data_IF_785271323252
#
_entry.id   IF_785271323252
#
_cell.length_a   1.000
_cell.length_b   1.000
_cell.length_c   1.000
_cell.angle_alpha   90.00
_cell.angle_beta   90.00
_cell.angle_gamma   90.00
#
_symmetry.space_group_name_H-M   'P 1'
#
loop_
_entity.id
_entity.type
_entity.pdbx_description
1 polymer ?
#
# COMPACT_ATOMS: atom_id res chain seq x y z
N UNK A 1 28.65 -6.95 31.66
CA UNK A 1 26.87 -7.25 32.21
C UNK A 1 27.52 -6.15 33.70
N UNK A 2 25.88 -4.96 33.88
CA UNK A 2 24.80 -5.62 33.68
C UNK A 2 24.43 -5.12 32.01
N UNK A 3 23.34 -5.97 31.85
CA UNK A 3 22.19 -6.92 31.49
C UNK A 3 21.08 -5.37 31.71
N UNK A 4 20.92 -4.90 30.64
CA UNK A 4 19.81 -4.15 30.20
C UNK A 4 18.47 -4.86 30.12
N UNK A 5 17.77 -4.35 31.09
CA UNK A 5 16.44 -5.21 31.28
C UNK A 5 15.74 -4.84 30.49
N UNK A 6 15.36 -4.11 28.79
CA UNK A 6 14.49 -4.20 28.27
C UNK A 6 13.52 -4.83 26.97
N UNK A 7 14.25 -5.99 26.85
CA UNK A 7 13.20 -7.00 25.89
C UNK A 7 12.63 -7.97 26.31
N UNK A 8 11.48 -7.29 26.80
CA UNK A 8 10.58 -8.89 27.06
C UNK A 8 10.10 -9.39 25.41
N UNK A 9 10.38 -11.00 25.82
CA UNK A 9 10.96 -11.42 24.16
C UNK A 9 8.88 -11.44 23.94
N UNK A 10 9.09 -10.53 22.89
CA UNK A 10 7.62 -10.23 22.22
C UNK A 10 6.88 -11.85 21.91
N UNK A 11 5.76 -12.19 22.28
CA UNK A 11 5.24 -13.39 21.74
C UNK A 11 4.85 -13.64 20.86
N UNK A 12 6.17 -14.78 20.03
CA UNK A 12 6.01 -15.37 19.09
C UNK A 12 4.88 -15.26 18.03
N UNK A 13 4.83 -14.47 16.85
CA UNK A 13 3.81 -14.04 16.15
C UNK A 13 3.62 -15.30 15.02
N UNK A 14 2.40 -16.04 15.14
CA UNK A 14 2.72 -17.43 14.39
C UNK A 14 2.16 -17.16 13.16
N UNK A 15 1.82 -15.91 12.61
CA UNK A 15 1.45 -15.12 11.32
C UNK A 15 2.77 -14.91 10.27
N UNK A 16 3.52 -14.14 11.12
CA UNK A 16 4.93 -13.47 10.73
C UNK A 16 6.04 -14.66 10.78
N UNK A 17 5.95 -15.84 11.56
CA UNK A 17 6.86 -17.10 11.71
C UNK A 17 6.37 -17.75 10.29
N UNK A 18 5.27 -17.85 9.92
CA UNK A 18 4.49 -19.28 8.73
C UNK A 18 5.18 -18.35 7.56
N UNK A 19 4.69 -16.88 7.75
CA UNK A 19 5.48 -16.15 6.56
C UNK A 19 6.28 -16.35 6.02
N UNK A 20 7.35 -16.15 7.42
CA UNK A 20 8.89 -16.35 7.18
C UNK A 20 9.49 -17.63 6.58
N UNK A 21 8.96 -18.54 7.04
CA UNK A 21 9.33 -20.14 6.79
C UNK A 21 8.98 -20.31 5.47
N UNK A 22 7.68 -19.82 4.94
CA UNK A 22 6.96 -20.39 4.04
C UNK A 22 7.69 -19.39 2.79
N UNK A 23 8.34 -18.30 2.90
CA UNK A 23 9.10 -17.49 2.12
C UNK A 23 10.75 -17.31 1.67
N UNK A 24 11.13 -18.25 3.33
CA UNK A 24 12.63 -18.51 3.27
C UNK A 24 13.36 -19.81 2.80
N UNK A 25 12.20 -20.60 3.10
CA UNK A 25 12.69 -22.30 2.14
C UNK A 25 11.97 -22.37 0.97
N UNK A 26 11.77 -21.29 0.41
CA UNK A 26 11.24 -21.75 -0.92
C UNK A 26 12.69 -21.17 -1.95
N UNK A 27 12.33 -21.49 -3.30
CA UNK A 27 14.05 -20.80 -4.39
C UNK A 27 12.96 -20.13 -5.36
N UNK A 28 13.18 -19.39 -5.83
CA UNK A 28 14.21 -17.97 -5.09
C UNK A 28 13.38 -17.71 -3.73
N UNK A 29 14.00 -17.15 -2.84
CA UNK A 29 13.63 -16.78 -1.15
C UNK A 29 13.07 -15.99 -1.49
N UNK A 30 11.57 -15.40 -1.01
CA UNK A 30 10.68 -14.18 -0.70
C UNK A 30 10.41 -13.85 0.73
N UNK A 31 9.82 -12.68 0.94
CA UNK A 31 9.46 -12.30 2.12
C UNK A 31 8.41 -11.36 1.39
N UNK A 32 6.50 -11.59 1.90
CA UNK A 32 5.79 -10.84 1.86
C UNK A 32 5.61 -9.36 2.17
N UNK A 33 5.59 -8.02 0.89
CA UNK A 33 5.49 -7.07 1.72
C UNK A 33 4.89 -6.85 2.62
N UNK A 34 3.71 -7.20 2.78
CA UNK A 34 2.58 -6.79 4.18
C UNK A 34 3.87 -6.99 5.90
N UNK A 35 4.38 -7.53 5.80
CA UNK A 35 5.51 -7.41 7.20
C UNK A 35 6.38 -6.20 7.33
N UNK A 36 6.33 -5.21 5.76
CA UNK A 36 6.63 -4.08 6.31
C UNK A 36 6.51 -3.05 7.25
N UNK A 37 4.64 -3.03 7.46
CA UNK A 37 4.15 -2.07 8.40
C UNK A 37 3.73 -2.83 9.33
N UNK A 38 4.85 -3.18 9.75
CA UNK A 38 5.05 -2.63 11.63
C UNK A 38 5.51 -1.33 12.00
N UNK A 39 5.25 -0.44 13.28
CA UNK A 39 4.95 0.61 14.11
C UNK A 39 6.39 1.47 13.66
N UNK A 40 7.73 0.47 13.46
CA UNK A 40 8.72 1.44 12.67
C UNK A 40 8.70 1.59 11.15
N UNK A 41 8.81 0.50 10.56
CA UNK A 41 8.40 1.10 9.11
C UNK A 41 7.16 0.91 8.38
N UNK A 42 6.24 1.13 9.15
CA UNK A 42 5.29 2.57 8.83
C UNK A 42 6.11 3.87 9.29
N UNK A 43 6.66 3.88 10.26
CA UNK A 43 7.10 5.39 10.12
C UNK A 43 8.92 5.45 9.25
N UNK A 44 8.92 4.66 8.65
CA UNK A 44 10.33 4.31 7.80
C UNK A 44 9.56 4.98 6.62
N UNK A 45 8.33 4.31 5.98
CA UNK A 45 7.47 4.60 4.89
C UNK A 45 6.54 6.12 5.02
N UNK A 46 6.52 6.91 5.77
CA UNK A 46 6.19 7.97 5.72
C UNK A 46 7.66 9.07 5.40
N UNK A 47 8.56 8.56 5.91
CA UNK A 47 9.66 9.21 6.46
C UNK A 47 10.06 9.14 4.28
N UNK A 48 9.72 7.56 3.68
CA UNK A 48 10.02 8.08 2.61
C UNK A 48 9.14 8.64 1.56
N UNK A 49 7.81 8.91 1.97
CA UNK A 49 6.73 9.60 1.34
C UNK A 49 7.32 11.55 1.15
N UNK A 50 8.14 11.17 1.86
CA UNK A 50 8.91 13.24 1.96
C UNK A 50 10.36 13.08 0.98
N UNK A 51 10.51 11.91 0.44
CA UNK A 51 12.08 12.36 0.05
C UNK A 51 12.11 13.00 -1.29
N UNK A 52 13.13 13.98 -1.66
CA UNK A 52 12.93 14.31 -2.61
C UNK A 52 13.37 13.12 -4.71
N UNK A 53 13.30 12.19 -4.34
CA UNK A 53 13.57 11.10 -4.87
C UNK A 53 11.83 10.01 -4.95
N UNK A 54 11.18 10.73 -4.01
CA UNK A 54 9.92 9.46 -3.63
C UNK A 54 8.97 10.04 -4.43
N UNK A 55 8.71 10.45 -5.92
CA UNK A 55 7.98 11.41 -6.33
C UNK A 55 6.09 11.03 -6.32
N UNK A 56 5.81 9.81 -6.07
CA UNK A 56 4.58 9.02 -6.21
C UNK A 56 3.65 9.89 -5.36
N UNK A 57 4.03 9.73 -4.05
CA UNK A 57 2.80 10.39 -3.08
C UNK A 57 2.67 12.26 -3.26
N UNK A 58 4.15 12.73 -3.35
CA UNK A 58 3.68 14.41 -3.90
C UNK A 58 2.64 14.78 -5.46
N UNK A 59 2.94 13.85 -6.18
CA UNK A 59 2.48 13.76 -7.47
C UNK A 59 0.47 13.58 -7.46
N UNK A 60 0.79 12.85 -6.59
CA UNK A 60 -0.84 12.10 -6.69
C UNK A 60 -1.84 13.04 -5.66
N UNK A 61 -0.67 13.57 -4.27
CA UNK A 61 -1.34 14.66 -3.27
C UNK A 61 -1.75 15.72 -4.65
N UNK A 62 -0.47 16.49 -4.92
CA UNK A 62 -0.83 17.41 -6.48
C UNK A 62 -1.65 17.48 -7.78
N UNK A 63 -2.27 15.94 -7.82
CA UNK A 63 -3.69 16.01 -8.71
C UNK A 63 -4.87 15.71 -7.78
N UNK A 64 -4.96 15.20 -6.59
CA UNK A 64 -5.93 15.35 -5.62
C UNK A 64 -6.08 17.05 -5.31
N UNK A 65 -5.53 17.54 -5.08
CA UNK A 65 -5.63 18.53 -4.54
C UNK A 65 -6.33 19.88 -6.20
N UNK A 66 -5.93 19.51 -7.11
CA UNK A 66 -5.72 20.11 -8.28
C UNK A 66 -7.18 20.13 -9.20
N UNK A 67 -7.90 18.70 -8.86
CA UNK A 67 -8.78 17.91 -9.25
C UNK A 67 -9.89 18.15 -8.39
N UNK A 68 -9.76 17.98 -7.27
CA UNK A 68 -11.04 18.38 -6.15
C UNK A 68 -12.06 17.89 -6.60
N UNK A 69 -13.22 18.79 -6.67
CA UNK A 69 -14.51 17.95 -7.10
C UNK A 69 -14.58 17.93 -8.45
N UNK A 70 -13.76 17.76 -9.43
CA UNK A 70 -13.88 16.97 -10.76
C UNK A 70 -13.49 15.50 -10.74
N UNK A 71 -12.93 15.03 -9.52
CA UNK A 71 -12.98 13.58 -9.16
C UNK A 71 -13.71 13.13 -8.43
N UNK A 72 -15.34 13.53 -8.57
CA UNK A 72 -16.75 13.13 -7.63
C UNK A 72 -17.50 13.28 -9.05
N UNK A 73 -18.03 12.33 -8.79
CA UNK A 73 -19.74 12.64 -9.82
C UNK A 73 -20.95 13.20 -9.65
N UNK A 74 -21.01 13.97 -10.61
CA UNK A 74 -22.34 14.52 -10.64
C UNK A 74 -23.18 14.05 -9.70
N UNK A 75 -23.97 14.80 -8.78
CA UNK A 75 -25.37 14.56 -8.14
C UNK A 75 -25.16 13.32 -6.83
N UNK A 76 -23.47 13.59 -6.75
CA UNK A 76 -23.35 13.31 -5.13
C UNK A 76 -23.97 13.93 -4.14
N UNK A 77 -24.01 13.37 -2.99
CA UNK A 77 -24.89 13.77 -1.81
C UNK A 77 -24.47 12.82 -0.68
N UNK A 78 -24.05 13.04 0.35
CA UNK A 78 -24.44 12.20 0.92
C UNK A 78 -24.11 10.31 1.03
N UNK A 79 -23.00 10.83 0.47
CA UNK A 79 -22.42 9.37 -0.50
C UNK A 79 -21.53 8.67 0.55
N UNK A 80 -20.87 7.40 0.48
CA UNK A 80 -20.35 6.95 0.89
C UNK A 80 -19.09 6.71 0.59
N UNK A 81 -17.92 7.03 0.84
CA UNK A 81 -16.71 6.97 0.87
C UNK A 81 -15.70 5.53 1.17
N UNK A 82 -15.46 4.25 0.43
CA UNK A 82 -14.76 3.39 0.90
C UNK A 82 -13.30 3.08 1.04
N UNK A 83 -12.14 3.24 1.58
CA UNK A 83 -10.87 3.33 1.14
C UNK A 83 -10.37 1.79 1.57
N UNK A 84 -9.47 1.60 0.55
CA UNK A 84 -8.86 -0.11 0.77
C UNK A 84 -7.05 0.39 1.08
N UNK A 85 -6.64 0.25 1.95
CA UNK A 85 -5.65 0.41 2.67
C UNK A 85 -5.80 1.78 3.26
N UNK A 86 -6.66 2.03 4.22
CA UNK A 86 -7.12 3.76 5.13
C UNK A 86 -6.91 3.80 6.27
N UNK A 87 -5.30 3.40 6.70
CA UNK A 87 -4.95 3.53 7.97
C UNK A 87 -4.22 5.02 7.85
N UNK A 88 -4.31 6.34 6.89
CA UNK A 88 -3.68 7.61 6.99
C UNK A 88 -5.17 8.35 6.05
N UNK A 89 -5.28 8.83 6.84
CA UNK A 89 -6.41 9.57 5.74
C UNK A 89 -6.18 10.74 5.09
N UNK A 90 -5.11 11.60 4.82
CA UNK A 90 -4.57 12.26 4.09
C UNK A 90 -4.79 12.36 3.10
N UNK A 91 -4.97 11.35 2.36
CA UNK A 91 -5.36 11.34 0.84
C UNK A 91 -6.96 11.53 0.82
N UNK A 92 -7.48 10.44 1.45
CA UNK A 92 -9.10 10.74 1.61
C UNK A 92 -9.80 12.28 1.54
N UNK A 93 -9.12 13.04 2.92
CA UNK A 93 -9.41 14.24 3.11
C UNK A 93 -9.43 15.08 1.71
N UNK A 94 -9.16 14.77 0.56
CA UNK A 94 -9.24 15.87 -0.52
C UNK A 94 -10.22 15.34 -0.94
N UNK A 95 -10.83 14.50 -0.79
CA UNK A 95 -12.64 13.40 -1.10
C UNK A 95 -13.66 14.45 -0.18
N UNK A 96 -13.12 13.69 0.98
CA UNK A 96 -14.17 13.97 2.34
C UNK A 96 -14.38 15.62 2.67
N UNK A 97 -13.26 16.55 2.38
CA UNK A 97 -13.62 17.77 2.55
C UNK A 97 -14.37 18.61 1.42
N UNK A 98 -14.69 17.88 0.61
CA UNK A 98 -15.40 18.48 -0.62
C UNK A 98 -16.96 19.13 -0.47
N UNK A 99 -17.33 19.86 -0.92
CA UNK A 99 -19.16 20.46 -0.67
C UNK A 99 -19.54 20.92 -1.86
N UNK A 100 -21.25 20.38 -1.66
CA UNK A 100 -21.91 21.11 -2.65
C UNK A 100 -22.30 22.78 -2.79
N UNK A 101 -22.99 23.08 -3.34
CA UNK A 101 -23.41 24.93 -3.61
C UNK A 101 -23.97 25.22 -2.17
N UNK A 102 -24.53 24.37 -1.83
CA UNK A 102 -25.28 24.49 -0.43
C UNK A 102 -24.25 24.23 1.06
N UNK A 103 -22.93 24.32 0.83
CA UNK A 103 -21.76 23.63 1.93
C UNK A 103 -21.92 22.30 2.62
N UNK A 104 -22.78 21.28 2.14
CA UNK A 104 -23.33 19.98 2.64
C UNK A 104 -21.84 19.40 2.24
N UNK A 105 -21.84 18.69 2.92
CA UNK A 105 -20.65 17.08 2.59
C UNK A 105 -21.26 16.79 1.32
N UNK A 106 -20.24 16.08 0.84
CA UNK A 106 -20.46 15.40 -0.51
C UNK A 106 -20.93 14.15 0.40
N UNK A 107 -19.67 13.05 0.78
CA UNK A 107 -19.20 11.93 1.91
C UNK A 107 -19.97 12.41 2.76
N UNK A 108 -21.23 11.85 3.00
CA UNK A 108 -21.42 11.67 4.55
C UNK A 108 -20.94 10.16 5.51
N UNK A 109 -20.69 9.49 5.08
CA UNK A 109 -19.86 8.46 5.47
C UNK A 109 -18.34 8.13 5.00
N UNK A 110 -17.42 7.44 5.61
CA UNK A 110 -16.49 6.98 5.25
C UNK A 110 -16.07 5.57 6.17
N UNK A 111 -15.88 4.90 4.99
CA UNK A 111 -15.59 3.41 5.17
C UNK A 111 -13.88 2.90 5.08
N UNK A 112 -12.74 3.01 6.33
CA UNK A 112 -11.75 3.32 5.83
C UNK A 112 -11.49 1.64 6.57
N UNK A 113 -10.61 0.68 5.07
CA UNK A 113 -10.17 -0.79 5.58
C UNK A 113 -8.48 -0.90 5.36
N UNK A 114 -8.61 -1.59 6.67
CA UNK A 114 -6.93 -1.67 6.28
C UNK A 114 -6.65 -3.20 7.50
N UNK A 115 -5.59 -3.75 7.78
CA UNK A 115 -5.41 -5.06 8.95
C UNK A 115 -4.43 -4.08 9.88
N UNK A 116 -4.05 -2.81 9.92
CA UNK A 116 -3.66 -1.62 11.04
C UNK A 116 -4.50 -1.46 11.63
N UNK A 117 -5.06 -2.40 12.71
CA UNK A 117 -6.30 -1.94 14.04
C UNK A 117 -5.95 -0.74 14.62
N UNK A 118 -4.45 -0.53 15.35
CA UNK A 118 -4.59 0.46 16.12
C UNK A 118 -4.28 1.67 15.31
N UNK A 119 -3.83 1.30 13.60
CA UNK A 119 -3.45 2.78 12.62
C UNK A 119 -5.12 3.33 12.58
N UNK A 120 -6.23 2.35 12.37
CA UNK A 120 -7.53 2.80 11.92
C UNK A 120 -8.36 3.61 13.54
N UNK A 121 -8.02 2.75 13.92
CA UNK A 121 -8.88 3.60 15.81
C UNK A 121 -8.39 5.09 15.85
N UNK A 122 -6.63 5.18 15.53
CA UNK A 122 -6.34 6.77 15.90
C UNK A 122 -6.49 7.28 14.52
N UNK A 123 -6.87 7.15 13.49
CA UNK A 123 -7.44 7.60 12.48
C UNK A 123 -8.74 7.88 12.90
N UNK A 124 -9.83 7.10 13.48
CA UNK A 124 -10.90 7.51 14.09
C UNK A 124 -10.88 9.04 14.69
N UNK A 125 -10.33 8.71 16.01
CA UNK A 125 -10.14 9.31 16.47
C UNK A 125 -9.39 11.23 16.56
N UNK A 126 -8.83 11.13 15.58
CA UNK A 126 -8.48 12.19 14.48
C UNK A 126 -9.63 13.09 13.45
N UNK A 127 -10.52 12.13 12.87
CA UNK A 127 -11.47 12.27 12.19
C UNK A 127 -12.39 12.80 12.99
N UNK A 128 -12.71 12.47 14.10
CA UNK A 128 -13.90 12.52 14.87
C UNK A 128 -13.77 14.02 16.07
N UNK A 129 -12.70 14.19 15.57
CA UNK A 129 -12.32 16.09 16.08
C UNK A 129 -12.51 16.94 15.16
N UNK A 130 -11.74 16.36 13.68
CA UNK A 130 -11.78 17.46 12.61
C UNK A 130 -13.01 17.67 11.82
N UNK A 131 -13.55 16.19 11.85
CA UNK A 131 -14.89 16.64 10.97
C UNK A 131 -16.62 15.41 11.79
N UNK A 132 -16.91 16.90 12.57
CA UNK A 132 -17.67 15.73 13.67
C UNK A 132 -18.99 15.06 12.80
N UNK A 133 -19.27 15.31 12.01
CA UNK A 133 -20.73 15.53 11.31
C UNK A 133 -20.18 14.15 10.45
N UNK A 134 -18.87 13.67 10.23
CA UNK A 134 -18.35 12.38 9.23
C UNK A 134 -18.72 11.03 9.92
N UNK A 135 -19.38 10.34 9.34
CA UNK A 135 -20.00 8.78 10.21
C UNK A 135 -18.68 8.12 9.85
N UNK A 136 -17.41 7.46 10.87
CA UNK A 136 -16.39 6.74 10.52
C UNK A 136 -16.74 5.02 10.57
N UNK A 137 -16.58 4.47 10.12
CA UNK A 137 -16.86 2.88 10.27
C UNK A 137 -15.93 1.88 9.69
N UNK A 138 -14.91 2.04 10.26
CA UNK A 138 -13.36 1.39 10.00
C UNK A 138 -13.82 -0.13 10.22
N UNK A 139 -12.98 -0.74 9.42
CA UNK A 139 -12.88 -2.34 8.96
C UNK A 139 -11.66 -3.31 8.99
N UNK A 140 -11.30 -3.96 10.00
CA UNK A 140 -10.09 -4.50 10.32
C UNK A 140 -10.03 -5.47 9.04
N UNK A 141 -9.86 -5.25 7.75
CA UNK A 141 -9.21 -6.73 7.04
C UNK A 141 -8.61 -6.11 6.14
N UNK A 142 -7.80 -7.58 5.69
CA UNK A 142 -6.95 -7.51 4.26
C UNK A 142 -8.01 -7.49 2.94
N UNK A 143 -7.92 -6.37 2.53
CA UNK A 143 -8.59 -6.06 1.83
C UNK A 143 -8.32 -6.41 0.51
N UNK A 144 -7.48 -7.24 0.07
CA UNK A 144 -7.16 -8.10 -1.14
C UNK A 144 -7.88 -9.66 -1.32
N UNK A 145 -8.59 -9.70 -0.08
CA UNK A 145 -9.41 -10.44 0.41
C UNK A 145 -11.19 -10.56 -0.19
N UNK A 146 -12.08 -11.77 0.24
CA UNK A 146 -13.37 -10.92 0.27
C UNK A 146 -14.08 -10.19 1.24
N UNK A 147 -14.26 -9.08 0.54
CA UNK A 147 -14.89 -8.33 1.96
C UNK A 147 -16.39 -7.97 1.87
N UNK A 148 -16.75 -8.70 3.30
CA UNK A 148 -18.28 -7.71 3.58
C UNK A 148 -18.24 -6.79 4.16
N UNK A 149 -18.86 -5.68 3.28
CA UNK A 149 -19.12 -4.10 3.90
C UNK A 149 -20.08 -3.97 4.24
N UNK A 150 -20.45 -3.03 5.64
CA UNK A 150 -22.03 -2.70 6.19
C UNK A 150 -22.97 -2.13 4.96
N UNK A 151 -24.24 -1.55 5.37
CA UNK A 151 -24.83 -0.88 4.05
C UNK A 151 -24.23 -0.12 3.98
N UNK A 152 -23.72 0.63 2.82
CA UNK A 152 -23.18 1.68 2.10
C UNK A 152 -24.12 2.68 1.30
N UNK A 153 -25.40 2.48 1.76
CA UNK A 153 -26.16 3.74 0.75
C UNK A 153 -26.55 3.56 -0.30
N UNK A 154 -27.14 4.33 -1.34
CA UNK A 154 -27.23 4.10 -2.41
C UNK A 154 -25.73 4.63 -3.75
N UNK A 155 -25.46 5.69 -2.35
CA UNK A 155 -24.20 6.38 -3.78
C UNK A 155 -22.88 5.87 -2.96
N UNK A 156 -21.95 5.74 -3.75
CA UNK A 156 -20.71 4.80 -2.93
C UNK A 156 -19.89 5.33 -4.21
N UNK A 157 -18.51 4.80 -3.28
CA UNK A 157 -17.25 5.10 -4.26
C UNK A 157 -16.03 4.75 -3.40
N UNK A 158 -15.36 3.76 -4.29
CA UNK A 158 -14.04 3.84 -3.94
C UNK A 158 -12.97 3.82 -4.14
N UNK A 159 -11.96 3.94 -3.13
CA UNK A 159 -10.84 4.89 -2.98
C UNK A 159 -9.62 3.93 -2.98
N UNK A 160 -8.01 3.86 -3.87
CA UNK A 160 -7.54 3.02 -3.55
C UNK A 160 -6.20 4.07 -3.79
N UNK A 161 -5.42 4.73 -3.39
CA UNK A 161 -4.48 5.84 -3.54
C UNK A 161 -3.25 4.87 -3.65
N UNK A 162 -1.78 5.85 -3.94
CA UNK A 162 -0.87 5.70 -3.25
C UNK A 162 0.10 4.89 -4.59
N UNK A 163 -0.66 4.20 -5.22
CA UNK A 163 -0.30 3.12 -6.48
C UNK A 163 0.02 1.75 -5.78
N UNK A 164 -1.03 1.30 -4.70
CA UNK A 164 -0.84 0.23 -3.68
C UNK A 164 -1.47 -0.74 -4.69
N UNK A 165 -2.02 -0.54 -5.82
CA UNK A 165 -2.59 -1.81 -6.72
C UNK A 165 -0.65 -2.27 -7.46
N UNK A 166 -0.17 -1.50 -7.25
CA UNK A 166 1.41 -1.90 -7.90
C UNK A 166 2.06 -2.56 -7.06
N UNK A 167 1.37 -3.46 -5.63
CA UNK A 167 2.36 -4.06 -5.27
C UNK A 167 1.47 -5.87 -4.76
N UNK A 168 0.65 -5.96 -5.77
CA UNK A 168 -0.34 -6.51 -6.17
C UNK A 168 0.57 -6.89 -7.91
N UNK A 169 0.80 -8.48 -7.40
CA UNK A 169 0.71 -9.18 -8.91
C UNK A 169 -0.35 -8.99 -10.19
N UNK A 170 -0.14 -8.87 -11.29
CA UNK A 170 -2.06 -8.54 -11.98
C UNK A 170 -2.80 -9.31 -11.77
N UNK A 171 -2.52 -10.32 -12.10
CA UNK A 171 -3.59 -11.59 -11.40
C UNK A 171 -4.30 -11.46 -10.14
N UNK A 172 -3.52 -10.99 -9.28
CA UNK A 172 -4.51 -10.40 -7.86
C UNK A 172 -4.69 -9.24 -7.67
N UNK A 173 -3.99 -8.27 -8.57
CA UNK A 173 -4.66 -6.78 -8.52
C UNK A 173 -5.88 -7.37 -9.30
N UNK A 174 -6.25 -7.71 -10.43
CA UNK A 174 -7.68 -8.43 -10.98
C UNK A 174 -8.80 -8.36 -10.26
N UNK A 175 -8.53 -9.58 -9.29
CA UNK A 175 -9.22 -10.08 -8.36
C UNK A 175 -9.57 -9.41 -7.81
N UNK A 176 -8.65 -8.18 -6.82
CA UNK A 176 -8.76 -7.40 -5.76
C UNK A 176 -9.58 -6.46 -6.40
N UNK A 177 -9.67 -5.94 -7.37
CA UNK A 177 -10.65 -5.00 -8.19
C UNK A 177 -12.02 -5.56 -8.78
N UNK A 178 -12.03 -6.58 -8.62
CA UNK A 178 -12.94 -7.91 -9.24
C UNK A 178 -14.06 -7.86 -7.50
N UNK A 179 -13.27 -8.00 -6.62
CA UNK A 179 -13.96 -7.95 -5.15
C UNK A 179 -14.14 -6.43 -4.65
N UNK A 180 -13.86 -5.55 -4.89
CA UNK A 180 -14.03 -4.40 -4.30
C UNK A 180 -15.32 -3.63 -5.52
N UNK A 181 -14.96 -4.31 -6.48
CA UNK A 181 -16.45 -3.82 -7.65
C UNK A 181 -17.51 -4.87 -6.67
N UNK A 182 -17.64 -5.90 -6.59
CA UNK A 182 -19.18 -6.73 -6.09
C UNK A 182 -19.44 -5.96 -4.57
N UNK A 183 -18.06 -5.84 -3.79
CA UNK A 183 -18.36 -5.13 -2.38
C UNK A 183 -19.05 -3.58 -2.65
N UNK A 184 -18.64 -3.17 -3.61
CA UNK A 184 -19.32 -1.69 -3.56
C UNK A 184 -20.66 -2.19 -4.68
N UNK A 185 -20.46 -3.03 -5.13
CA UNK A 185 -22.69 -3.49 -5.88
C UNK A 185 -22.32 -2.54 -6.92
N UNK A 186 -23.51 -2.69 -7.85
CA UNK A 186 -23.84 -1.70 -9.03
C UNK A 186 -24.35 -0.24 -8.69
N UNK A 187 -23.75 0.33 -9.98
CA UNK A 187 -23.92 1.83 -9.81
C UNK A 187 -22.69 2.69 -8.86
N UNK A 188 -21.83 2.06 -8.60
CA UNK A 188 -20.43 2.58 -7.47
C UNK A 188 -19.47 2.89 -8.31
N UNK A 189 -18.75 3.92 -8.05
CA UNK A 189 -17.81 5.17 -8.14
C UNK A 189 -16.39 4.04 -7.62
N UNK A 190 -15.04 3.82 -8.27
CA UNK A 190 -13.67 3.67 -7.87
C UNK A 190 -12.78 4.82 -8.36
N UNK A 191 -12.20 5.33 -7.24
CA UNK A 191 -11.11 6.04 -7.61
C UNK A 191 -9.93 5.41 -7.57
N UNK A 192 -9.04 4.75 -8.35
CA UNK A 192 -7.72 3.98 -8.60
C UNK A 192 -6.62 5.19 -8.59
N UNK A 193 -5.66 5.32 -7.88
CA UNK A 193 -4.27 5.79 -8.00
C UNK A 193 -3.53 5.25 -8.46
N UNK A 194 -2.63 5.08 -9.62
CA UNK A 194 -1.63 4.45 -10.22
C UNK A 194 -0.14 5.22 -10.62
N UNK A 195 0.59 4.20 -10.44
CA UNK A 195 2.47 4.76 -10.87
C UNK A 195 2.38 4.35 -12.11
N UNK A 196 2.59 5.33 -13.25
CA UNK A 196 2.81 4.70 -14.35
C UNK A 196 4.11 4.59 -14.69
N UNK A 197 4.59 3.78 -15.89
CA UNK A 197 5.60 3.34 -16.40
C UNK A 197 6.84 4.48 -17.20
N UNK A 198 7.35 4.30 -16.47
CA UNK A 198 8.39 5.71 -17.06
C UNK A 198 9.92 5.27 -17.03
N UNK A 199 10.58 6.60 -17.09
CA UNK A 199 12.31 6.02 -17.25
C UNK A 199 12.91 5.67 -16.23
N UNK A 200 13.21 4.34 -16.38
CA UNK A 200 14.10 4.01 -14.73
C UNK A 200 15.39 4.34 -13.81
N UNK A 201 15.73 6.02 -14.54
CA UNK A 201 16.16 6.83 -14.26
C UNK A 201 15.65 7.78 -13.25
N UNK A 202 14.25 7.82 -12.98
CA UNK A 202 13.62 8.05 -12.11
C UNK A 202 12.80 7.53 -11.46
N UNK A 203 12.64 6.23 -11.82
CA UNK A 203 12.12 4.92 -10.82
C UNK A 203 12.90 4.25 -9.64
N UNK A 204 14.38 3.99 -10.21
CA UNK A 204 15.14 3.59 -8.93
C UNK A 204 15.89 4.49 -8.30
N UNK A 205 15.83 5.93 -8.46
CA UNK A 205 16.22 6.37 -7.09
C UNK A 205 15.06 6.42 -5.89
N UNK A 206 13.44 6.56 -6.56
CA UNK A 206 12.32 6.66 -5.74
C UNK A 206 12.48 5.24 -4.53
N UNK A 207 13.29 3.88 -5.19
CA UNK A 207 13.36 3.01 -4.25
C UNK A 207 14.56 2.79 -3.67
N UNK A 208 15.74 3.95 -4.32
CA UNK A 208 17.48 3.64 -3.11
C UNK A 208 17.77 5.06 -3.42
N UNK A 209 17.07 5.69 -2.38
CA UNK A 209 17.57 7.06 -2.60
C UNK A 209 18.56 7.07 -1.44
N UNK A 210 19.05 8.45 -1.84
CA UNK A 210 20.52 8.43 -1.33
C UNK A 210 20.80 8.67 -0.12
N UNK A 211 19.56 9.06 1.18
CA UNK A 211 19.45 9.44 2.35
C UNK A 211 19.85 7.89 2.93
N UNK A 212 19.36 6.65 2.32
CA UNK A 212 19.53 5.27 2.40
C UNK A 212 18.10 4.70 3.90
N UNK A 213 16.77 5.77 3.57
CA UNK A 213 15.54 5.59 4.04
C UNK A 213 15.03 4.58 4.06
N UNK A 214 14.79 3.93 2.12
CA UNK A 214 14.25 2.56 1.87
C UNK A 214 14.86 1.60 1.64
N UNK A 215 16.21 1.65 2.04
CA UNK A 215 17.30 0.67 2.71
C UNK A 215 17.10 0.37 4.07
N UNK A 216 16.71 1.41 4.62
CA UNK A 216 16.43 0.92 6.10
C UNK A 216 14.89 0.66 6.56
N UNK A 217 13.91 0.99 5.67
CA UNK A 217 13.01 0.19 5.59
C UNK A 217 12.82 -0.98 4.91
N UNK A 218 13.53 -1.38 3.70
CA UNK A 218 13.64 -2.60 3.42
C UNK A 218 14.45 -3.73 4.73
N UNK A 219 15.77 -3.44 5.41
CA UNK A 219 15.81 -4.27 6.18
C UNK A 219 15.32 -4.32 7.46
N UNK A 220 14.57 -3.24 7.63
CA UNK A 220 13.54 -3.47 9.37
C UNK A 220 12.65 -4.74 9.05
N UNK A 221 12.03 -5.46 7.40
CA UNK A 221 11.64 -6.50 7.69
C UNK A 221 12.59 -8.05 8.26
N UNK A 222 13.98 -8.11 8.18
CA UNK A 222 14.47 -8.58 9.17
C UNK A 222 13.99 -8.09 10.53
N UNK A 223 14.37 -7.26 10.91
CA UNK A 223 14.61 -6.45 12.50
C UNK A 223 13.30 -7.81 12.92
N UNK A 224 11.67 -6.67 12.10
CA UNK A 224 10.87 -7.79 12.66
C UNK A 224 10.88 -9.10 12.58
N UNK A 225 10.98 -9.89 11.76
CA UNK A 225 11.58 -11.18 11.58
C UNK A 225 12.12 -11.69 13.36
N UNK A 226 13.63 -10.97 13.52
CA UNK A 226 14.12 -11.64 14.60
C UNK A 226 12.91 -11.05 16.19
N UNK A 227 12.40 -10.50 16.36
CA UNK A 227 11.47 -10.04 17.03
C UNK A 227 10.26 -11.08 16.98
N UNK A 228 9.64 -11.56 16.18
CA UNK A 228 8.38 -12.22 15.88
C UNK A 228 8.31 -13.29 15.34
N UNK A 229 9.38 -13.46 14.83
CA UNK A 229 9.31 -15.04 14.31
C UNK A 229 10.68 -16.04 15.04
N UNK A 230 11.20 -15.05 16.06
CA UNK A 230 12.54 -15.72 17.19
C UNK A 230 13.72 -16.09 15.58
N UNK A 231 14.07 -15.00 14.77
CA UNK A 231 14.79 -15.58 14.26
C UNK A 231 16.36 -14.45 14.39
N UNK A 232 17.28 -14.52 13.77
CA UNK A 232 18.74 -14.54 14.75
C UNK A 232 19.21 -13.74 13.06
N UNK A 233 18.80 -13.36 12.11
CA UNK A 233 19.46 -12.14 11.30
C UNK A 233 20.46 -10.82 11.68
N UNK A 234 21.78 -11.00 11.52
CA UNK A 234 22.95 -10.00 11.29
C UNK A 234 22.35 -9.23 10.08
N UNK A 235 21.77 -7.89 10.36
CA UNK A 235 21.69 -6.93 9.27
C UNK A 235 22.43 -6.52 8.64
N UNK A 236 23.82 -6.44 9.39
CA UNK A 236 25.38 -5.99 8.46
C UNK A 236 25.91 -7.02 7.48
N UNK A 237 24.93 -7.90 7.22
CA UNK A 237 25.17 -8.74 5.76
C UNK A 237 24.26 -8.85 5.38
N UNK A 238 23.45 -8.33 5.09
CA UNK A 238 22.48 -7.88 4.19
C UNK A 238 22.09 -6.12 3.51
N UNK A 239 22.44 -6.38 1.99
CA UNK A 239 22.00 -4.88 1.50
C UNK A 239 20.93 -4.81 0.67
N UNK A 240 20.33 -3.67 0.61
CA UNK A 240 19.35 -3.18 -0.11
C UNK A 240 19.56 -3.13 -1.40
N UNK A 241 18.93 -3.88 -2.05
CA UNK A 241 19.04 -3.53 -3.91
C UNK A 241 17.32 -2.93 -4.35
N UNK A 242 17.57 -2.08 -5.18
CA UNK A 242 16.29 -1.69 -5.92
C UNK A 242 16.45 -2.17 -7.33
N UNK A 243 15.96 -3.11 -8.08
CA UNK A 243 15.45 -3.67 -9.52
C UNK A 243 14.65 -2.65 -10.02
N UNK A 244 14.71 -2.39 -11.26
CA UNK A 244 14.12 -2.40 -12.85
C UNK A 244 14.11 -3.75 -13.52
N UNK A 245 12.55 -4.53 -13.50
CA UNK A 245 12.38 -5.65 -14.02
C UNK A 245 11.12 -4.92 -15.66
N UNK A 246 12.84 -4.80 -16.91
CA UNK A 246 11.35 -3.76 -17.68
C UNK A 246 10.76 -4.90 -18.20
N UNK A 247 10.59 -5.78 -18.47
CA UNK A 247 10.05 -7.41 -19.07
C UNK A 247 8.23 -7.54 -18.22
N UNK A 248 8.71 -7.56 -17.00
CA UNK A 248 7.31 -7.25 -16.35
C UNK A 248 6.88 -5.80 -15.71
N UNK A 249 7.75 -4.83 -16.37
CA UNK A 249 7.14 -3.40 -15.92
C UNK A 249 7.36 -3.09 -14.40
N UNK A 250 7.91 -3.90 -13.47
CA UNK A 250 7.94 -2.98 -12.11
C UNK A 250 9.57 -2.84 -11.15
N UNK A 251 9.19 -2.27 -10.33
CA UNK A 251 10.70 -2.40 -9.56
C UNK A 251 10.58 -3.38 -8.41
N UNK A 252 11.55 -4.29 -8.18
CA UNK A 252 11.60 -5.06 -7.35
C UNK A 252 12.46 -4.83 -6.36
N UNK A 253 12.66 -5.15 -4.84
CA UNK A 253 13.18 -4.72 -3.64
C UNK A 253 13.33 -5.82 -3.17
N UNK A 254 14.99 -5.92 -2.60
CA UNK A 254 16.00 -7.36 -2.24
C UNK A 254 16.30 -6.96 -1.60
N UNK A 255 16.82 -7.92 -0.63
CA UNK A 255 17.97 -7.80 0.25
C UNK A 255 18.97 -9.16 0.12
N UNK A 256 20.22 -8.62 -0.18
CA UNK A 256 21.18 -9.59 -0.71
C UNK A 256 22.14 -9.71 0.25
N UNK A 257 22.16 -11.18 0.18
CA UNK A 257 23.42 -11.58 1.44
C UNK A 257 24.70 -11.22 1.28
N UNK A 258 25.78 -10.73 1.93
CA UNK A 258 27.24 -10.45 1.63
C UNK A 258 27.93 -11.15 1.87
N UNK A 259 27.41 -12.47 2.73
CA UNK A 259 28.52 -13.73 2.74
C UNK A 259 27.52 -14.96 2.79
N UNK A 260 28.31 -15.81 2.67
CA UNK A 260 27.83 -16.90 3.13
C UNK A 260 27.30 -17.49 4.51
N UNK A 261 25.80 -17.44 4.96
CA UNK A 261 25.65 -17.45 6.42
C UNK A 261 24.65 -18.13 6.61
N UNK A 262 23.75 -18.75 7.67
CA UNK A 262 22.94 -19.48 8.18
C UNK A 262 22.59 -18.43 9.59
N UNK A 263 21.24 -18.93 8.89
CA UNK A 263 20.25 -17.68 10.06
C UNK A 263 18.86 -19.12 10.47
N UNK A 264 18.98 -18.74 11.84
CA UNK A 264 17.46 -19.27 12.25
C UNK A 264 16.21 -18.50 12.35
N UNK A 265 15.31 -19.16 12.15
CA UNK A 265 14.34 -18.41 11.69
C UNK A 265 13.02 -20.02 12.67
N UNK A 266 11.96 -19.60 13.40
CA UNK A 266 11.30 -20.13 14.00
C UNK A 266 11.66 -21.44 14.19
N UNK A 267 13.12 -21.81 14.53
CA UNK A 267 13.45 -23.10 15.35
C UNK A 267 13.78 -24.18 13.49
N UNK A 268 14.18 -23.11 12.11
CA UNK A 268 14.34 -23.60 11.36
C UNK A 268 15.94 -23.36 10.72
N UNK A 269 16.51 -23.92 10.30
CA UNK A 269 17.86 -23.65 9.93
C UNK A 269 17.54 -23.37 8.43
N UNK A 270 17.92 -21.82 7.82
CA UNK A 270 18.31 -21.51 6.54
C UNK A 270 19.67 -20.58 5.88
N UNK A 271 19.87 -21.93 4.89
CA UNK A 271 21.42 -21.45 4.39
C UNK A 271 21.11 -20.44 3.40
N UNK A 272 22.08 -18.89 3.56
CA UNK A 272 22.07 -18.06 2.47
C UNK A 272 23.45 -18.24 1.85
N UNK A 273 23.38 -18.24 0.53
CA UNK A 273 25.01 -18.00 -0.36
C UNK A 273 25.37 -16.32 -0.64
N UNK A 274 26.50 -16.44 -0.39
CA UNK A 274 27.01 -14.75 -1.12
C UNK A 274 26.44 -14.45 -2.16
N UNK A 275 25.64 -13.17 -1.84
CA UNK A 275 25.21 -12.62 -3.01
C UNK A 275 23.29 -13.53 -3.80
N UNK A 276 22.74 -14.56 -2.54
CA UNK A 276 21.80 -14.81 -2.29
C UNK A 276 20.77 -13.73 -2.06
N UNK A 277 19.61 -13.39 -2.82
CA UNK A 277 18.47 -12.39 -2.30
C UNK A 277 17.18 -13.15 -2.24
N UNK A 278 16.92 -12.06 -1.09
CA UNK A 278 15.25 -12.32 -0.80
C UNK A 278 14.50 -11.58 -1.47
N UNK A 279 13.63 -11.62 -2.35
CA UNK A 279 12.79 -11.02 -2.99
C UNK A 279 11.77 -10.17 -1.66
N UNK A 280 11.57 -9.04 -1.73
CA UNK A 280 10.53 -8.50 -0.67
C UNK A 280 9.59 -7.33 -1.11
N UNK A 281 9.52 -7.14 -2.25
CA UNK A 281 8.15 -6.50 -3.06
C UNK A 281 8.44 -6.21 -4.49
N UNK A 282 7.20 -6.50 -4.76
CA UNK A 282 7.13 -5.55 -6.29
C UNK A 282 6.61 -4.18 -6.28
N UNK A 283 6.77 -3.13 -7.42
CA UNK A 283 6.06 -1.87 -7.34
C UNK A 283 6.06 -2.22 -9.00
N UNK A 284 4.75 -2.23 -9.47
CA UNK A 284 4.27 -2.18 -10.72
C UNK A 284 3.77 -1.18 -10.90
N UNK A 285 4.24 -1.10 -12.45
CA UNK A 285 4.30 0.88 -13.54
C UNK A 285 3.29 0.23 -14.44
N UNK A 286 2.51 1.23 -14.51
CA UNK A 286 1.35 0.95 -15.80
C UNK A 286 1.51 1.67 -17.09
N UNK A 287 1.27 1.28 -17.91
CA UNK A 287 0.96 1.94 -18.75
C UNK A 287 -0.68 1.98 -18.85
N UNK A 288 -1.18 3.22 -19.02
CA UNK A 288 -2.54 3.74 -19.26
C UNK A 288 -3.02 2.68 -20.13
N UNK A 289 -2.98 2.36 -20.34
CA UNK A 289 -3.69 0.93 -21.70
C UNK A 289 -3.68 -0.38 -20.92
N UNK A 290 -2.31 -0.81 -20.14
CA UNK A 290 -2.36 -1.85 -19.46
C UNK A 290 -3.24 -1.69 -18.06
N UNK A 291 -3.26 -0.17 -17.41
CA UNK A 291 -4.32 -0.23 -16.47
C UNK A 291 -6.05 -0.16 -17.27
N UNK A 292 -5.93 0.10 -18.10
CA UNK A 292 -7.67 -0.01 -18.62
C UNK A 292 -7.54 -1.12 -19.31
N UNK A 293 -6.75 -2.27 -19.25
CA UNK A 293 -7.22 -3.39 -19.81
C UNK A 293 -7.03 -4.60 -18.31
N UNK A 294 -6.48 -3.89 -17.32
CA UNK A 294 -6.74 -4.79 -16.12
C UNK A 294 -7.88 -4.05 -15.44
N UNK A 295 -8.43 -2.95 -15.55
CA UNK A 295 -9.65 -2.31 -14.81
C UNK A 295 -11.22 -3.02 -15.59
N UNK A 296 -11.23 -3.06 -16.93
CA UNK A 296 -12.11 -3.63 -17.68
C UNK A 296 -12.00 -4.94 -17.35
N UNK A 297 -10.80 -5.88 -17.10
CA UNK A 297 -11.13 -7.61 -16.91
C UNK A 297 -11.53 -7.93 -15.60
N UNK A 298 -11.53 -6.79 -14.91
CA UNK A 298 -12.03 -6.60 -13.29
C UNK A 298 -13.20 -5.95 -13.32
N UNK A 299 -13.82 -6.10 -14.58
CA UNK A 299 -15.43 -5.41 -14.92
C UNK A 299 -15.52 -4.35 -14.38
N UNK A 300 -15.01 -3.42 -14.68
CA UNK A 300 -15.12 -1.88 -14.00
C UNK A 300 -14.76 -1.04 -15.80
N UNK A 301 -16.05 0.01 -15.21
CA UNK A 301 -15.64 1.02 -16.70
C UNK A 301 -14.87 2.24 -16.17
N UNK A 302 -13.89 2.75 -17.21
CA UNK A 302 -13.12 3.53 -17.20
C UNK A 302 -13.83 4.70 -17.58
N UNK A 303 -14.38 5.78 -17.07
CA UNK A 303 -14.86 6.64 -17.14
C UNK A 303 -13.88 8.02 -17.26
N UNK A 304 -13.08 8.39 -16.73
CA UNK A 304 -12.22 9.48 -16.80
C UNK A 304 -10.60 9.14 -15.99
N UNK A 305 -9.92 9.89 -17.02
CA UNK A 305 -7.67 9.25 -16.65
C UNK A 305 -7.65 10.67 -16.48
N UNK A 306 -7.19 11.47 -15.48
CA UNK A 306 -6.17 12.46 -15.45
C UNK A 306 -4.44 12.08 -14.93
N UNK A 307 -3.61 12.77 -15.65
CA UNK A 307 -2.26 12.30 -15.12
C UNK A 307 -1.74 13.49 -14.90
N UNK A 308 -0.38 13.96 -14.35
CA UNK A 308 0.38 14.26 -14.23
C UNK A 308 1.27 15.32 -15.43
N UNK A 309 1.38 16.51 -15.31
CA UNK A 309 1.99 17.32 -16.87
C UNK A 309 3.22 16.63 -17.11
N UNK A 310 3.95 15.75 -16.42
CA UNK A 310 5.16 14.53 -16.84
C UNK A 310 4.56 12.83 -17.18
N UNK A 311 3.49 12.84 -17.06
CA UNK A 311 2.91 11.07 -17.31
C UNK A 311 3.59 10.58 -16.18
N UNK A 312 3.57 10.76 -14.94
CA UNK A 312 4.07 10.40 -13.85
C UNK A 312 3.38 9.24 -12.78
N UNK A 313 2.18 9.76 -12.86
CA UNK A 313 1.36 9.24 -11.83
C UNK A 313 -0.55 9.45 -12.57
N UNK A 314 -0.98 8.38 -12.41
CA UNK A 314 -2.56 8.53 -12.94
C UNK A 314 -3.52 8.64 -11.88
N UNK A 315 -4.48 9.02 -11.84
CA UNK A 315 -5.83 8.68 -11.42
C UNK A 315 -6.64 8.54 -11.83
N UNK A 316 -7.44 7.19 -11.69
CA UNK A 316 -8.50 6.64 -12.87
C UNK A 316 -10.07 6.77 -12.37
N UNK A 317 -10.28 7.15 -12.57
CA UNK A 317 -12.31 6.87 -12.32
C UNK A 317 -12.81 6.13 -13.21
N UNK A 318 -13.46 5.37 -12.02
CA UNK A 318 -14.19 3.94 -13.14
C UNK A 318 -15.25 4.01 -12.45
N UNK A 319 -16.46 2.92 -13.35
CA UNK A 319 -17.99 3.16 -12.85
C UNK A 319 -18.12 1.72 -12.75
N UNK A 320 -19.01 1.00 -12.07
CA UNK A 320 -19.80 -0.55 -12.32
C UNK A 320 -21.19 0.33 -12.54
N UNK A 321 -21.20 -0.33 -14.08
CA UNK A 321 -22.45 0.06 -14.90
C UNK A 321 -23.80 -0.82 -14.17
#
# INVERSE_FOLDING_TARGET
MPNDPGFAPHALCAETAEAALSGLTASPKTLPAKLFYDPEGCRLFYRITELPEYYLTRTETGLLRTLGRSLIPEGFHSATLVEFGGSDEAKARYLLDQRDDHRRRLFATYVPIDVAASALEDMRFRLANSHPDLAVEPIVADFVGKLALPPLGRQRMGLFPGSTIGNLDPDVAVRFLASAREALGPGSWFLLGADLRKDPAILLPAYNDSAGVTAAFNLNLLCRLNREAAADFDLRHFRHAAVWNDALSRIEMHLIASRDQVVHVAGSVIPFAEGESIHTENSYKWTRRALVAMVAAAGWEPHRIWTDSEDLFGIFLLRHA
#
